data_IF_549287951647
#
_entry.id   IF_549287951647
#
_cell.length_a   1.000
_cell.length_b   1.000
_cell.length_c   1.000
_cell.angle_alpha   90.00
_cell.angle_beta   90.00
_cell.angle_gamma   90.00
#
_symmetry.space_group_name_H-M   'P 1'
#
loop_
_entity.id
_entity.type
_entity.pdbx_description
1 polymer ?
#
# COMPACT_ATOMS: atom_id res chain seq x y z
N UNK A 1 3.38 13.99 -85.78
CA UNK A 1 2.62 14.05 -84.41
C UNK A 1 2.92 12.69 -83.41
N UNK A 2 3.69 13.78 -82.32
CA UNK A 2 4.21 12.57 -81.50
C UNK A 2 3.31 13.40 -80.12
N UNK A 3 2.48 12.42 -80.02
CA UNK A 3 1.99 12.21 -78.39
C UNK A 3 2.86 11.99 -76.98
N UNK A 4 3.02 13.43 -76.55
CA UNK A 4 3.89 13.21 -75.13
C UNK A 4 3.13 12.24 -73.65
N UNK A 5 3.86 11.06 -73.23
CA UNK A 5 2.87 10.95 -72.07
C UNK A 5 2.84 11.96 -70.84
N UNK A 6 1.67 11.79 -70.68
CA UNK A 6 1.27 12.49 -69.47
C UNK A 6 2.01 11.80 -68.32
N UNK A 7 2.75 12.17 -67.36
CA UNK A 7 2.74 11.26 -65.94
C UNK A 7 2.20 11.86 -64.63
N UNK A 8 1.39 11.47 -64.12
CA UNK A 8 0.58 12.01 -62.95
C UNK A 8 0.91 11.08 -61.94
N UNK A 9 2.00 12.19 -61.04
CA UNK A 9 2.83 11.89 -59.70
C UNK A 9 1.40 11.80 -58.87
N UNK A 10 1.03 10.47 -58.04
CA UNK A 10 0.06 10.39 -57.42
C UNK A 10 1.16 10.57 -55.85
N UNK A 11 0.74 11.76 -55.34
CA UNK A 11 1.51 11.89 -53.76
C UNK A 11 0.44 11.57 -52.95
N UNK A 12 0.98 9.84 -52.20
CA UNK A 12 -0.05 9.52 -51.28
C UNK A 12 0.49 10.27 -49.79
N UNK A 13 -0.95 10.99 -49.62
CA UNK A 13 -0.26 11.66 -48.21
C UNK A 13 -0.84 11.01 -46.97
N UNK A 14 0.34 10.37 -46.38
CA UNK A 14 0.25 8.92 -45.47
C UNK A 14 -0.22 10.35 -44.03
N UNK A 15 -1.09 10.07 -43.54
CA UNK A 15 -1.63 10.45 -42.24
C UNK A 15 -1.07 10.01 -41.20
N UNK A 16 -0.34 10.22 -40.41
CA UNK A 16 0.27 9.65 -39.04
C UNK A 16 -0.54 10.33 -38.17
N UNK A 17 -1.19 9.44 -37.62
CA UNK A 17 -2.17 9.33 -36.59
C UNK A 17 -1.37 9.66 -34.97
N UNK A 18 -1.10 10.90 -34.95
CA UNK A 18 -0.45 11.10 -33.58
C UNK A 18 -1.31 9.97 -32.46
N UNK A 19 -1.01 9.17 -32.15
CA UNK A 19 -1.44 8.93 -30.62
C UNK A 19 -1.45 9.67 -29.43
N UNK A 20 -2.29 10.36 -29.18
CA UNK A 20 -2.72 11.20 -27.99
C UNK A 20 -2.23 10.96 -26.98
N UNK A 21 -0.82 11.58 -26.34
CA UNK A 21 -0.25 10.94 -25.25
C UNK A 21 -1.40 11.51 -24.07
N UNK A 22 -1.79 10.37 -23.04
CA UNK A 22 -2.92 10.59 -22.20
C UNK A 22 -1.50 11.45 -21.06
N UNK A 23 -2.35 12.33 -20.58
CA UNK A 23 -1.98 13.35 -19.31
C UNK A 23 -2.36 12.48 -18.03
N UNK A 24 -0.91 12.50 -17.65
CA UNK A 24 -1.26 11.62 -16.08
C UNK A 24 -0.59 13.34 -15.12
N UNK A 25 -1.95 13.02 -14.04
CA UNK A 25 -2.06 14.01 -13.01
C UNK A 25 -1.11 13.71 -12.74
N UNK A 26 0.08 15.00 -12.15
CA UNK A 26 0.97 15.11 -10.80
C UNK A 26 0.68 14.92 -9.19
N UNK A 27 1.14 14.57 -8.46
CA UNK A 27 1.13 15.01 -6.88
C UNK A 27 1.25 15.96 -6.51
N UNK A 28 0.31 16.49 -6.01
CA UNK A 28 0.05 17.98 -5.81
C UNK A 28 0.72 18.33 -4.13
N UNK A 29 0.21 17.18 -3.70
CA UNK A 29 0.52 17.54 -1.83
C UNK A 29 1.80 16.84 -1.65
N UNK A 30 3.03 17.24 -1.03
CA UNK A 30 4.68 16.89 -1.03
C UNK A 30 4.89 17.05 0.26
N UNK A 31 4.39 17.47 1.10
CA UNK A 31 4.57 17.61 2.87
C UNK A 31 3.74 17.25 3.67
N UNK A 32 4.20 16.44 4.94
CA UNK A 32 3.18 16.04 5.95
C UNK A 32 2.02 15.80 5.26
N UNK A 33 2.12 14.56 4.51
CA UNK A 33 1.31 13.53 4.14
C UNK A 33 0.97 12.66 5.29
N UNK A 34 -0.45 12.76 5.42
CA UNK A 34 -0.74 11.77 6.82
C UNK A 34 -1.69 11.11 6.47
N UNK A 35 -1.25 9.49 6.11
CA UNK A 35 -2.48 8.34 5.87
C UNK A 35 -2.57 7.43 7.18
N UNK A 36 -3.83 7.04 6.96
CA UNK A 36 -4.11 5.63 7.78
C UNK A 36 -5.21 4.74 6.77
N UNK A 37 -4.16 3.43 7.07
CA UNK A 37 -4.86 2.43 6.57
C UNK A 37 -5.15 1.46 7.78
N UNK A 38 -6.52 1.59 7.45
CA UNK A 38 -7.32 -0.08 8.81
C UNK A 38 -7.55 -1.03 7.83
N UNK A 39 -6.75 -1.98 8.33
CA UNK A 39 -6.48 -3.44 7.52
C UNK A 39 -7.44 -4.88 8.97
N UNK A 40 -8.35 -5.15 7.87
CA UNK A 40 -9.31 -6.06 8.64
C UNK A 40 -9.08 -7.66 8.56
N UNK A 41 -8.31 -7.87 7.48
CA UNK A 41 -8.61 -9.56 7.16
C UNK A 41 -6.55 -9.78 6.76
N UNK A 42 -6.17 -10.69 6.72
CA UNK A 42 -5.45 -11.42 6.34
C UNK A 42 -5.31 -11.47 4.38
N UNK A 43 -6.01 -10.91 3.65
CA UNK A 43 -5.95 -11.32 2.07
C UNK A 43 -5.01 -10.48 1.78
N UNK A 44 -4.38 -11.38 1.29
CA UNK A 44 -2.89 -11.58 0.10
C UNK A 44 -2.79 -10.26 -0.81
N UNK A 45 -1.83 -10.22 -1.64
CA UNK A 45 -1.67 -9.94 -2.88
C UNK A 45 0.26 -10.14 -2.90
N UNK A 46 0.08 -10.37 -4.34
CA UNK A 46 1.46 -11.30 -4.59
C UNK A 46 2.00 -11.47 -3.19
N UNK A 47 1.64 -12.78 -2.29
CA UNK A 47 2.06 -13.76 -1.52
C UNK A 47 2.15 -12.70 -0.18
N UNK A 48 2.09 -11.87 0.04
CA UNK A 48 1.81 -10.67 1.19
C UNK A 48 0.86 -9.98 1.29
N UNK A 49 0.10 -9.52 2.73
CA UNK A 49 -0.76 -9.02 3.18
C UNK A 49 -0.93 -7.86 2.33
N UNK A 50 -2.12 -7.39 1.65
CA UNK A 50 -2.79 -6.29 0.74
C UNK A 50 -2.15 -5.25 1.66
N UNK A 51 -2.42 -5.17 3.02
CA UNK A 51 -2.20 -3.59 3.71
C UNK A 51 -0.69 -3.05 3.27
N UNK A 52 0.25 -4.12 3.56
CA UNK A 52 1.58 -3.92 3.36
C UNK A 52 2.25 -3.92 2.19
N UNK A 53 1.62 -4.51 1.91
CA UNK A 53 1.67 -4.39 -0.21
C UNK A 53 1.32 -3.03 -0.56
N UNK A 54 0.65 -2.45 -0.29
CA UNK A 54 0.19 -1.21 -1.20
C UNK A 54 0.85 -0.01 0.00
N UNK A 55 1.22 -0.46 0.89
CA UNK A 55 2.01 0.44 2.03
C UNK A 55 3.31 0.50 1.49
N UNK A 56 4.02 -0.34 1.14
CA UNK A 56 5.47 -0.12 0.83
C UNK A 56 5.12 0.51 -1.04
N UNK A 57 3.91 0.15 -1.67
CA UNK A 57 4.12 -0.03 -3.38
C UNK A 57 3.62 2.04 -3.04
N UNK A 58 2.84 2.53 -1.99
CA UNK A 58 2.92 4.02 -1.51
C UNK A 58 4.02 4.36 -1.50
N UNK A 59 4.94 4.48 -0.13
CA UNK A 59 5.98 4.64 -0.06
C UNK A 59 7.30 4.57 -1.39
N UNK A 60 7.13 3.88 -1.91
CA UNK A 60 8.16 3.56 -3.11
C UNK A 60 7.59 4.72 -4.41
N UNK A 61 6.28 5.06 -4.52
CA UNK A 61 5.63 5.76 -5.31
C UNK A 61 6.07 7.25 -5.17
N UNK A 62 6.00 7.77 -4.00
CA UNK A 62 6.24 8.86 -2.93
C UNK A 62 7.89 9.28 -3.49
N UNK A 63 8.76 8.41 -3.19
CA UNK A 63 10.15 8.35 -3.00
C UNK A 63 10.20 8.26 -4.46
N UNK A 64 9.53 7.85 -5.28
CA UNK A 64 10.08 7.75 -7.06
C UNK A 64 9.74 9.16 -7.75
N UNK A 65 8.94 9.83 -7.24
CA UNK A 65 8.51 11.19 -7.13
C UNK A 65 9.09 12.48 -6.62
N UNK A 66 10.67 11.80 -6.05
CA UNK A 66 11.41 12.67 -4.97
C UNK A 66 10.37 13.80 -3.51
N UNK A 67 9.40 12.57 -3.06
CA UNK A 67 9.09 12.92 -1.38
C UNK A 67 10.07 12.17 -0.82
N UNK A 68 10.64 12.61 0.49
CA UNK A 68 11.19 11.82 0.90
C UNK A 68 9.96 10.85 2.14
N UNK A 69 10.80 9.92 2.75
CA UNK A 69 10.22 9.15 3.76
C UNK A 69 8.96 9.83 5.18
N UNK A 70 10.40 10.85 5.45
CA UNK A 70 10.18 11.59 6.61
C UNK A 70 8.45 12.71 6.47
N UNK A 71 8.49 12.80 4.75
CA UNK A 71 7.37 13.40 4.77
C UNK A 71 5.68 12.86 4.69
N UNK A 72 6.06 11.31 5.12
CA UNK A 72 4.51 10.41 4.80
C UNK A 72 4.51 9.65 6.27
N UNK A 73 3.52 10.55 6.77
CA UNK A 73 3.17 9.68 7.72
C UNK A 73 1.67 8.62 7.87
N UNK A 74 2.17 7.27 7.60
CA UNK A 74 1.77 6.29 7.52
C UNK A 74 1.53 5.61 8.30
N UNK A 75 0.40 5.27 9.13
CA UNK A 75 -0.26 4.00 10.24
C UNK A 75 -1.20 3.08 9.10
N UNK A 76 -0.34 2.03 9.67
CA UNK A 76 -1.65 0.62 9.38
C UNK A 76 -2.12 0.28 10.67
N UNK A 77 -3.62 0.12 10.88
CA UNK A 77 -4.07 -0.50 12.25
C UNK A 77 -5.28 -1.71 11.64
N UNK A 78 -4.32 -2.52 12.45
CA UNK A 78 -4.55 -3.69 12.14
C UNK A 78 -5.98 -4.44 13.10
N UNK A 79 -6.86 -5.06 13.32
CA UNK A 79 -7.80 -5.78 13.35
C UNK A 79 -8.28 -6.76 12.76
N UNK A 80 -9.38 -7.83 13.60
CA UNK A 80 -10.23 -8.60 13.38
C UNK A 80 -8.81 -10.10 12.73
N UNK A 81 -9.41 -10.58 11.83
CA UNK A 81 -8.07 -11.83 11.09
C UNK A 81 -7.39 -11.14 10.41
N UNK A 82 -6.75 -9.85 10.16
CA UNK A 82 -5.51 -8.92 9.69
C UNK A 82 -4.66 -9.31 10.79
N UNK A 83 -4.66 -9.43 12.11
CA UNK A 83 -3.63 -9.74 13.31
C UNK A 83 -2.83 -11.09 12.47
N UNK A 84 -3.21 -11.76 11.94
CA UNK A 84 -2.29 -13.18 11.14
C UNK A 84 -1.27 -12.53 10.51
N UNK A 85 -1.15 -11.27 10.04
CA UNK A 85 -0.57 -10.62 9.13
C UNK A 85 1.02 -10.28 9.81
N UNK A 86 0.44 -9.82 11.27
CA UNK A 86 1.50 -9.13 12.54
C UNK A 86 2.39 -10.17 13.27
N UNK A 87 1.86 -11.21 13.64
CA UNK A 87 2.72 -12.26 14.46
C UNK A 87 3.27 -13.36 14.24
N UNK A 88 4.04 -13.74 14.56
CA UNK A 88 5.33 -14.49 14.62
C UNK A 88 3.96 -16.07 13.80
N UNK A 89 5.00 -16.92 13.13
CA UNK A 89 5.23 -18.19 12.60
C UNK A 89 4.34 -19.17 13.62
N UNK A 90 4.58 -19.33 14.54
CA UNK A 90 3.90 -19.87 15.50
C UNK A 90 2.44 -19.73 15.88
N UNK A 91 1.92 -18.33 16.12
CA UNK A 91 0.75 -17.78 16.40
C UNK A 91 0.03 -17.70 15.12
N UNK A 92 0.69 -17.57 13.90
CA UNK A 92 0.38 -17.65 12.27
C UNK A 92 -0.41 -18.74 12.07
N UNK A 93 -0.01 -20.16 12.61
CA UNK A 93 -0.66 -21.64 12.38
C UNK A 93 -1.48 -21.81 13.15
N UNK A 94 -1.32 -20.77 14.37
CA UNK A 94 -2.43 -20.92 14.96
C UNK A 94 -3.73 -20.73 14.81
N UNK A 95 -3.59 -19.57 14.13
CA UNK A 95 -5.06 -18.75 13.94
C UNK A 95 -5.61 -19.43 12.27
N UNK A 96 -5.11 -20.63 11.87
CA UNK A 96 -4.84 -21.06 10.71
C UNK A 96 -4.35 -20.70 9.18
N UNK A 97 -3.75 -19.64 9.28
CA UNK A 97 -2.92 -19.40 8.01
C UNK A 97 -1.67 -20.21 8.00
N UNK A 98 -1.17 -20.00 6.65
CA UNK A 98 0.26 -20.99 6.77
C UNK A 98 1.14 -20.50 7.19
N UNK A 99 1.95 -21.82 7.38
CA UNK A 99 3.20 -21.37 8.89
C UNK A 99 4.07 -19.97 8.67
N UNK A 100 4.94 -20.59 7.44
CA UNK A 100 5.39 -19.41 7.30
C UNK A 100 4.53 -18.16 6.81
N UNK A 101 5.37 -17.00 7.87
CA UNK A 101 4.87 -15.84 7.09
C UNK A 101 5.53 -15.06 6.60
N UNK A 102 5.49 -14.74 5.26
CA UNK A 102 5.86 -13.97 4.32
C UNK A 102 5.72 -12.24 4.40
N UNK A 103 4.82 -11.94 5.58
CA UNK A 103 5.06 -10.22 5.57
C UNK A 103 6.12 -9.91 6.43
N UNK A 104 7.42 -10.96 7.11
CA UNK A 104 8.18 -10.21 7.94
C UNK A 104 9.15 -9.58 7.81
N UNK A 105 9.93 -9.38 5.86
CA UNK A 105 11.03 -8.70 5.30
C UNK A 105 9.95 -7.36 5.19
N UNK A 106 9.11 -7.48 4.52
CA UNK A 106 7.70 -5.68 4.05
C UNK A 106 7.49 -5.05 5.35
N UNK A 107 7.25 -5.86 6.78
CA UNK A 107 6.84 -5.64 7.88
C UNK A 107 8.33 -4.53 8.26
N UNK A 108 9.44 -5.02 8.53
CA UNK A 108 10.66 -4.90 8.79
C UNK A 108 11.31 -3.76 7.69
N UNK A 109 10.76 -3.29 6.53
CA UNK A 109 11.09 -2.93 5.84
C UNK A 109 10.20 -1.11 5.73
N UNK A 110 9.02 -2.03 6.29
CA UNK A 110 8.44 -0.45 6.44
C UNK A 110 8.39 -0.10 7.67
N UNK A 111 8.62 -0.34 8.84
CA UNK A 111 8.92 0.31 9.89
C UNK A 111 10.66 0.63 10.38
N UNK A 112 11.68 0.14 9.58
CA UNK A 112 12.58 1.47 8.81
C UNK A 112 12.40 2.36 8.18
N UNK A 113 11.00 2.50 6.90
CA UNK A 113 10.97 4.10 7.11
C UNK A 113 9.86 4.79 7.51
N UNK A 114 9.71 4.71 9.34
CA UNK A 114 9.12 4.99 9.67
C UNK A 114 7.58 4.76 9.88
N UNK A 115 7.18 3.81 8.87
CA UNK A 115 5.64 3.61 9.22
C UNK A 115 5.46 2.93 10.55
N UNK A 116 4.34 3.62 10.83
CA UNK A 116 3.73 2.93 12.07
C UNK A 116 2.96 1.47 11.87
N UNK A 117 3.07 0.31 12.36
CA UNK A 117 1.89 -0.93 12.45
C UNK A 117 2.01 -1.00 13.57
N UNK A 118 0.17 -0.76 13.97
CA UNK A 118 -0.54 -1.23 15.09
C UNK A 118 -1.64 -1.95 14.92
N UNK A 119 -1.60 -2.55 16.32
CA UNK A 119 -2.79 -3.83 16.66
C UNK A 119 -3.23 -3.29 17.65
N UNK A 120 -5.08 -3.59 17.47
CA UNK A 120 -5.91 -3.11 18.24
C UNK A 120 -5.50 -4.57 19.59
N UNK A 121 -5.27 -4.15 20.85
CA UNK A 121 -4.94 -4.87 21.83
C UNK A 121 -6.35 -5.88 22.06
N UNK A 122 -7.79 -5.60 21.79
CA UNK A 122 -8.86 -6.52 21.52
C UNK A 122 -8.90 -7.52 21.00
N UNK A 123 -8.22 -7.69 20.10
CA UNK A 123 -7.84 -8.44 19.12
C UNK A 123 -7.22 -9.63 19.78
N UNK A 124 -6.43 -9.34 20.22
CA UNK A 124 -5.57 -10.31 20.54
C UNK A 124 -5.95 -11.53 21.78
N UNK A 125 -7.27 -10.94 23.02
CA UNK A 125 -7.54 -12.17 23.64
C UNK A 125 -8.43 -13.13 22.86
N UNK A 126 -9.19 -12.34 21.65
CA UNK A 126 -10.13 -13.13 21.07
C UNK A 126 -10.02 -14.00 20.01
N UNK A 127 -8.37 -14.00 19.95
CA UNK A 127 -7.47 -14.92 18.72
C UNK A 127 -6.81 -15.69 19.30
N UNK A 128 -6.98 -15.69 21.15
CA UNK A 128 -5.61 -16.33 21.93
C UNK A 128 -4.13 -16.31 21.31
N UNK A 129 -3.89 -14.76 21.40
CA UNK A 129 -2.93 -14.39 20.94
C UNK A 129 -2.11 -13.28 22.21
N UNK A 130 -0.57 -13.64 22.36
CA UNK A 130 0.28 -12.67 23.36
C UNK A 130 0.75 -11.72 22.82
N UNK A 131 0.95 -10.70 23.28
CA UNK A 131 2.28 -9.62 23.19
C UNK A 131 3.52 -10.16 22.55
N UNK A 132 4.12 -11.22 23.57
CA UNK A 132 5.25 -11.94 22.82
C UNK A 132 5.34 -12.16 21.90
N UNK A 133 4.02 -12.75 20.90
CA UNK A 133 3.99 -13.52 19.62
C UNK A 133 3.68 -12.35 18.40
N UNK A 134 3.84 -11.12 19.26
CA UNK A 134 4.01 -9.90 17.77
C UNK A 134 5.08 -10.13 17.28
N UNK A 135 4.81 -9.26 16.15
CA UNK A 135 6.32 -9.30 15.46
C UNK A 135 7.15 -8.00 15.68
N UNK A 136 8.35 -8.14 15.78
CA UNK A 136 9.32 -6.67 16.13
C UNK A 136 8.63 -5.15 15.21
N UNK A 137 8.30 -4.01 15.99
CA UNK A 137 8.03 -2.88 15.44
C UNK A 137 6.44 -3.00 15.61
N UNK A 138 5.37 -4.00 15.80
CA UNK A 138 4.27 -3.96 16.15
C UNK A 138 4.17 -3.07 17.17
N UNK A 139 3.20 -1.90 16.90
CA UNK A 139 2.57 -1.62 18.52
C UNK A 139 0.87 -1.70 18.69
N UNK A 140 0.69 -1.56 20.07
CA UNK A 140 -0.63 -2.04 20.60
C UNK A 140 -0.97 -0.29 20.70
N UNK A 141 -2.61 -0.72 20.45
CA UNK A 141 -3.89 0.12 20.22
C UNK A 141 -4.32 -0.07 21.17
N UNK A 142 -5.24 0.64 22.23
CA UNK A 142 -6.51 0.45 22.84
C UNK A 142 -7.60 -0.33 22.40
N UNK A 143 -7.38 0.25 21.15
CA UNK A 143 -9.04 -0.29 20.60
C UNK A 143 -8.69 0.25 18.55
N UNK A 144 -9.00 -0.29 17.89
CA UNK A 144 -8.80 0.12 16.51
C UNK A 144 -9.64 1.24 15.87
N UNK A 145 -11.00 1.21 17.09
CA UNK A 145 -11.90 2.06 16.07
C UNK A 145 -11.76 3.47 16.80
N UNK A 146 -10.98 3.93 18.18
CA UNK A 146 -10.39 4.96 19.14
C UNK A 146 -9.69 5.25 18.30
N UNK A 147 -8.62 4.54 17.44
CA UNK A 147 -7.53 4.90 16.88
C UNK A 147 -7.37 5.43 15.57
N UNK A 148 -8.42 4.78 15.02
CA UNK A 148 -8.60 5.31 13.71
C UNK A 148 -9.48 6.64 13.96
N UNK A 149 -10.29 7.05 14.84
CA UNK A 149 -11.14 8.21 15.13
C UNK A 149 -10.10 9.52 15.37
N UNK A 150 -9.03 9.28 16.19
CA UNK A 150 -8.13 9.89 16.75
C UNK A 150 -7.07 10.46 15.52
N UNK A 151 -6.98 9.56 14.68
CA UNK A 151 -5.82 9.95 13.30
C UNK A 151 -7.06 10.37 12.45
N UNK A 152 -7.87 10.53 12.08
CA UNK A 152 -8.90 10.81 11.20
C UNK A 152 -9.04 12.58 11.77
N UNK A 153 -9.40 12.82 13.32
CA UNK A 153 -9.53 14.10 13.69
C UNK A 153 -7.97 14.55 13.67
N UNK A 154 -6.91 14.24 13.80
CA UNK A 154 -5.48 14.41 13.26
C UNK A 154 -5.39 14.62 11.80
N UNK A 155 -6.06 14.63 10.57
CA UNK A 155 -6.50 14.93 9.49
C UNK A 155 -5.22 13.53 8.71
N UNK A 156 -5.64 13.18 9.17
CA UNK A 156 -5.13 11.34 7.79
C UNK A 156 -6.31 10.96 7.31
N UNK A 157 -6.08 11.01 6.18
CA UNK A 157 -6.67 10.33 5.09
C UNK A 157 -6.31 9.00 5.33
N UNK A 158 -8.02 8.33 5.21
CA UNK A 158 -8.30 7.00 5.83
C UNK A 158 -8.70 6.34 4.10
N UNK A 159 -8.07 4.88 4.19
CA UNK A 159 -8.04 4.36 3.69
C UNK A 159 -8.37 2.62 4.04
N UNK A 160 -9.43 2.30 3.46
CA UNK A 160 -9.55 0.74 4.23
C UNK A 160 -9.15 -0.31 2.88
N UNK A 161 -8.30 -1.49 4.29
CA UNK A 161 -8.33 -2.74 2.90
C UNK A 161 -8.99 -3.95 3.66
N UNK A 162 -9.68 -4.56 2.85
CA UNK A 162 -10.23 -6.13 3.00
C UNK A 162 -10.53 -6.61 1.94
#
# INVERSE_FOLDING_TARGET
MTLKPIFISLFALTLTAAAAEQEVIPIHVRENLRIVYQVTDDTQHEGVNKGLFYARKLINTYQNHGIAPEQVHLHLVYHGTGIAAVVNEEARKRLGAEAENPNGEILAELVKCGVQIELCENTMPQKGVNPAELMPGVKLVIGAFPRLIDLQLQDFAYIKFE
#
